data_IF_500346194097
#
_entry.id   IF_500346194097
#
_cell.length_a   1.000
_cell.length_b   1.000
_cell.length_c   1.000
_cell.angle_alpha   90.00
_cell.angle_beta   90.00
_cell.angle_gamma   90.00
#
_symmetry.space_group_name_H-M   'P 1'
#
loop_
_entity.id
_entity.type
_entity.pdbx_description
1 polymer ?
#
# COMPACT_ATOMS: atom_id res chain seq x y z
N UNK A 1 -18.92 0.33 -13.95
CA UNK A 1 -20.32 -0.64 -13.55
C UNK A 1 -21.29 -0.58 -14.63
N UNK A 2 -21.13 -1.25 -16.08
CA UNK A 2 -22.48 -1.49 -16.57
C UNK A 2 -23.15 -2.55 -16.41
N UNK A 3 -24.73 -2.89 -15.73
CA UNK A 3 -25.61 -3.39 -15.46
C UNK A 3 -26.30 -3.94 -17.05
N UNK A 4 -26.42 -3.43 -18.26
CA UNK A 4 -27.23 -3.56 -18.95
C UNK A 4 -27.70 -4.99 -19.69
N UNK A 5 -26.99 -6.07 -19.36
CA UNK A 5 -27.16 -7.48 -20.00
C UNK A 5 -27.06 -8.47 -19.38
N UNK A 6 -27.31 -8.14 -17.57
CA UNK A 6 -27.38 -9.26 -17.08
C UNK A 6 -28.15 -10.55 -16.78
N UNK A 7 -29.25 -9.97 -17.62
CA UNK A 7 -30.59 -10.95 -18.28
C UNK A 7 -30.20 -12.06 -19.15
N UNK A 8 -29.02 -11.89 -19.77
CA UNK A 8 -28.65 -12.64 -21.19
C UNK A 8 -27.94 -13.96 -20.48
N UNK A 9 -27.47 -13.70 -19.29
CA UNK A 9 -27.34 -15.02 -18.49
C UNK A 9 -28.01 -15.94 -17.93
N UNK A 10 -29.31 -15.59 -17.37
CA UNK A 10 -30.29 -16.40 -17.04
C UNK A 10 -31.00 -16.98 -18.19
N UNK A 11 -30.62 -16.52 -19.78
CA UNK A 11 -31.33 -17.58 -20.96
C UNK A 11 -30.13 -18.13 -21.63
N UNK A 12 -28.89 -18.56 -21.05
CA UNK A 12 -28.21 -19.86 -21.43
C UNK A 12 -28.40 -21.23 -20.87
N UNK A 13 -28.99 -22.21 -22.09
CA UNK A 13 -29.26 -23.30 -21.71
C UNK A 13 -27.81 -23.94 -21.04
N UNK A 14 -27.11 -23.76 -20.61
CA UNK A 14 -26.16 -24.14 -19.76
C UNK A 14 -26.21 -23.83 -18.54
N UNK A 15 -26.57 -22.96 -18.27
CA UNK A 15 -26.71 -22.21 -17.01
C UNK A 15 -27.77 -22.78 -15.94
N UNK A 16 -28.82 -23.45 -16.28
CA UNK A 16 -29.85 -23.74 -15.54
C UNK A 16 -29.74 -25.92 -15.12
N UNK A 17 -28.05 -26.07 -15.08
CA UNK A 17 -27.98 -27.43 -14.92
C UNK A 17 -28.46 -28.75 -15.54
N UNK A 18 -28.29 -29.90 -14.97
CA UNK A 18 -28.82 -31.09 -15.71
C UNK A 18 -30.17 -31.35 -14.12
N UNK A 19 -31.67 -31.49 -14.58
CA UNK A 19 -32.54 -31.58 -13.83
C UNK A 19 -32.13 -32.62 -12.56
N UNK A 20 -32.41 -31.83 -11.64
CA UNK A 20 -32.34 -32.80 -10.69
C UNK A 20 -33.54 -33.67 -9.95
N UNK A 21 -33.59 -35.54 -10.38
CA UNK A 21 -34.68 -36.19 -10.07
C UNK A 21 -34.71 -35.74 -8.16
N UNK A 22 -36.08 -35.45 -7.86
CA UNK A 22 -36.96 -35.61 -6.70
C UNK A 22 -37.34 -36.25 -6.22
N UNK A 23 -37.15 -37.62 -5.13
CA UNK A 23 -37.18 -38.81 -5.07
C UNK A 23 -37.74 -38.65 -3.55
N UNK A 24 -39.78 -39.02 -3.22
CA UNK A 24 -40.12 -39.26 -2.43
C UNK A 24 -40.07 -39.92 -1.50
N UNK A 25 -39.26 -39.62 -0.17
CA UNK A 25 -38.86 -40.79 0.88
C UNK A 25 -40.31 -41.08 2.07
N UNK A 26 -41.32 -41.55 1.67
CA UNK A 26 -42.07 -41.69 2.74
C UNK A 26 -40.92 -42.26 4.35
N UNK A 27 -41.85 -41.36 5.55
CA UNK A 27 -40.50 -41.15 6.59
C UNK A 27 -40.87 -42.33 7.82
N UNK A 28 -41.01 -43.56 7.34
CA UNK A 28 -40.67 -44.81 8.12
C UNK A 28 -39.26 -45.66 7.85
N UNK A 29 -39.03 -45.32 6.60
CA UNK A 29 -37.57 -45.68 5.93
C UNK A 29 -36.31 -44.52 6.34
N UNK A 30 -35.39 -44.92 7.31
CA UNK A 30 -34.20 -44.36 7.68
C UNK A 30 -33.51 -44.15 5.97
N UNK A 31 -32.96 -43.65 5.96
CA UNK A 31 -31.96 -43.36 4.55
C UNK A 31 -30.37 -43.21 4.90
N UNK A 32 -30.26 -44.58 4.53
CA UNK A 32 -28.96 -45.63 4.54
C UNK A 32 -27.58 -44.28 3.82
N UNK A 33 -26.61 -44.64 3.68
CA UNK A 33 -25.49 -44.02 2.95
C UNK A 33 -25.79 -44.05 1.46
N UNK A 34 -25.90 -45.75 1.18
CA UNK A 34 -26.42 -46.06 -0.57
C UNK A 34 -27.43 -45.59 -0.82
N UNK A 35 -28.45 -44.79 -0.13
CA UNK A 35 -29.61 -43.98 -0.59
C UNK A 35 -28.64 -42.27 -1.29
N UNK A 36 -27.69 -41.87 -0.06
CA UNK A 36 -27.45 -40.59 -0.62
C UNK A 36 -26.04 -40.94 -1.56
N UNK A 37 -25.61 -41.14 -1.58
CA UNK A 37 -24.45 -42.01 -2.93
C UNK A 37 -24.37 -42.98 -3.47
N UNK A 38 -25.94 -43.35 -4.49
CA UNK A 38 -26.23 -44.72 -5.17
C UNK A 38 -24.64 -44.51 -6.23
N UNK A 39 -23.98 -43.85 -6.18
CA UNK A 39 -22.42 -43.93 -7.15
C UNK A 39 -21.33 -44.09 -7.05
N UNK A 40 -21.16 -44.74 -6.10
CA UNK A 40 -20.10 -44.97 -4.96
C UNK A 40 -19.38 -46.75 -5.58
N UNK A 41 -20.18 -47.11 -6.37
CA UNK A 41 -19.78 -48.69 -6.84
C UNK A 41 -19.43 -48.22 -8.42
N UNK A 42 -19.58 -47.43 -8.96
CA UNK A 42 -18.97 -47.25 -10.43
C UNK A 42 -17.58 -46.78 -10.24
N UNK A 43 -16.77 -48.33 -10.86
CA UNK A 43 -15.46 -47.63 -11.49
C UNK A 43 -15.23 -46.76 -11.97
N UNK A 44 -14.76 -45.25 -12.37
CA UNK A 44 -14.40 -44.45 -13.00
C UNK A 44 -13.16 -45.07 -13.74
N UNK A 45 -13.81 -45.10 -15.47
CA UNK A 45 -12.93 -45.63 -16.01
C UNK A 45 -12.37 -44.70 -17.25
N UNK A 46 -11.21 -44.29 -17.62
CA UNK A 46 -10.63 -43.33 -17.74
C UNK A 46 -10.57 -43.68 -19.53
N UNK A 47 -11.21 -42.64 -20.21
CA UNK A 47 -11.86 -43.04 -21.58
C UNK A 47 -10.97 -43.10 -22.43
N UNK A 48 -9.24 -42.67 -22.51
CA UNK A 48 -8.20 -42.62 -23.11
C UNK A 48 -7.95 -44.34 -23.10
N UNK A 49 -7.65 -45.07 -21.92
CA UNK A 49 -7.19 -46.35 -21.87
C UNK A 49 -8.05 -47.49 -21.39
N UNK A 50 -9.24 -47.03 -21.41
CA UNK A 50 -10.36 -48.43 -20.94
C UNK A 50 -10.18 -48.62 -20.13
N UNK A 51 -9.69 -48.57 -19.12
CA UNK A 51 -8.83 -49.52 -17.85
C UNK A 51 -9.96 -48.33 -16.61
N UNK A 52 -10.17 -49.38 -15.07
CA UNK A 52 -10.73 -48.88 -14.29
C UNK A 52 -9.38 -47.86 -13.84
N UNK A 53 -9.64 -46.35 -13.40
CA UNK A 53 -8.40 -45.81 -12.12
C UNK A 53 -8.71 -46.40 -10.89
N UNK A 54 -7.56 -46.93 -10.71
CA UNK A 54 -6.88 -47.71 -9.43
C UNK A 54 -6.58 -46.31 -8.51
N UNK A 55 -7.10 -45.60 -7.57
CA UNK A 55 -6.57 -44.22 -7.09
C UNK A 55 -5.62 -45.26 -5.98
N UNK A 56 -5.35 -46.14 -5.59
CA UNK A 56 -4.66 -46.80 -4.29
C UNK A 56 -3.07 -46.05 -4.54
N UNK A 57 -2.69 -44.82 -4.95
CA UNK A 57 -1.40 -44.31 -4.11
C UNK A 57 -1.57 -43.84 -3.22
N UNK A 58 -1.91 -44.11 -1.47
CA UNK A 58 -1.05 -44.11 -0.49
C UNK A 58 -0.12 -43.22 -0.59
N UNK A 59 -0.34 -41.69 -1.04
CA UNK A 59 1.25 -41.52 -0.47
C UNK A 59 1.41 -41.43 0.99
N UNK A 60 1.94 -42.40 1.41
CA UNK A 60 2.91 -42.54 2.61
C UNK A 60 3.88 -40.96 2.92
N UNK A 61 3.29 -39.92 3.05
CA UNK A 61 3.62 -38.64 4.16
C UNK A 61 3.13 -38.78 4.89
N UNK A 62 4.61 -39.47 6.08
CA UNK A 62 4.37 -39.24 7.56
C UNK A 62 3.85 -37.58 7.91
N UNK A 63 2.43 -38.07 8.08
CA UNK A 63 1.49 -36.89 8.90
C UNK A 63 2.45 -37.27 9.94
N UNK A 64 2.81 -35.21 10.68
CA UNK A 64 2.95 -35.61 11.92
C UNK A 64 2.39 -35.84 13.21
N UNK A 65 2.95 -37.10 13.41
CA UNK A 65 2.30 -37.71 15.03
C UNK A 65 1.84 -36.30 15.92
N UNK A 66 0.51 -36.37 16.51
CA UNK A 66 -0.27 -35.47 17.29
C UNK A 66 0.86 -34.76 17.40
N UNK A 67 0.84 -33.23 18.05
CA UNK A 67 1.64 -32.29 18.53
C UNK A 67 1.53 -32.71 20.57
N UNK A 68 2.43 -32.32 20.78
CA UNK A 68 2.98 -33.06 22.52
C UNK A 68 1.98 -31.92 22.85
N UNK A 69 1.25 -32.49 23.14
CA UNK A 69 -0.25 -31.66 23.96
C UNK A 69 0.99 -31.38 25.06
N UNK A 70 1.41 -30.25 25.11
CA UNK A 70 2.04 -29.51 26.55
C UNK A 70 1.25 -29.19 27.63
N UNK A 71 1.32 -29.92 28.78
CA UNK A 71 0.13 -29.64 29.75
C UNK A 71 0.12 -28.00 30.31
N UNK A 72 -0.59 -27.21 30.00
CA UNK A 72 -0.84 -26.14 29.80
C UNK A 72 -0.55 -25.72 31.86
N UNK A 73 -0.11 -24.94 31.90
CA UNK A 73 0.43 -24.28 32.92
C UNK A 73 -1.02 -23.70 33.73
N UNK A 74 -1.19 -23.68 35.16
CA UNK A 74 -2.76 -23.03 35.24
C UNK A 74 -2.78 -21.84 34.79
N UNK A 75 -4.42 -22.19 34.13
CA UNK A 75 -4.67 -21.05 33.56
C UNK A 75 -5.15 -20.20 34.51
N UNK A 76 -4.20 -19.09 34.92
CA UNK A 76 -4.40 -17.74 35.94
C UNK A 76 -5.34 -16.76 34.88
N UNK A 77 -6.97 -17.13 34.98
CA UNK A 77 -7.75 -15.96 34.26
C UNK A 77 -7.95 -14.95 35.21
N UNK A 78 -6.97 -14.02 35.07
CA UNK A 78 -7.25 -12.63 35.59
C UNK A 78 -8.50 -12.40 34.90
N UNK A 79 -9.17 -12.08 35.35
CA UNK A 79 -10.61 -11.51 34.94
C UNK A 79 -10.56 -10.22 34.28
N UNK A 80 -10.68 -10.28 33.22
CA UNK A 80 -10.63 -9.36 31.97
C UNK A 80 -11.21 -7.89 32.56
N UNK A 81 -11.12 -6.63 32.61
CA UNK A 81 -12.06 -5.70 33.45
C UNK A 81 -13.14 -5.52 32.38
N UNK A 82 -14.45 -5.80 32.87
CA UNK A 82 -15.35 -5.73 31.89
C UNK A 82 -15.64 -3.92 31.54
N UNK A 83 -15.72 -3.89 29.93
CA UNK A 83 -15.26 -2.53 29.93
C UNK A 83 -16.59 -1.81 29.00
N UNK A 84 -17.44 -0.98 29.84
CA UNK A 84 -18.84 -0.92 29.77
C UNK A 84 -18.55 1.15 28.67
N UNK A 85 -19.53 0.74 27.48
CA UNK A 85 -19.43 1.95 27.00
C UNK A 85 -20.92 2.37 27.06
N UNK A 86 -21.23 3.68 27.39
CA UNK A 86 -22.94 3.70 27.72
C UNK A 86 -23.40 2.94 27.81
N UNK A 87 -23.27 2.22 28.67
CA UNK A 87 -23.82 0.97 29.77
C UNK A 87 -23.96 -0.28 29.18
N UNK A 88 -24.01 -0.64 27.99
CA UNK A 88 -23.38 -1.73 27.42
C UNK A 88 -22.04 -2.51 27.69
N UNK A 89 -21.94 -3.81 27.91
CA UNK A 89 -20.83 -4.86 27.89
C UNK A 89 -20.08 -4.51 26.59
N UNK A 90 -18.73 -4.29 26.20
CA UNK A 90 -18.60 -4.16 24.98
C UNK A 90 -16.97 -4.76 25.16
N UNK A 91 -16.83 -5.82 24.20
CA UNK A 91 -15.00 -6.27 24.13
C UNK A 91 -14.36 -5.57 23.10
N UNK A 92 -13.02 -5.18 23.18
CA UNK A 92 -12.42 -4.73 22.71
C UNK A 92 -11.68 -5.67 21.92
N UNK A 93 -11.82 -5.57 20.53
CA UNK A 93 -11.40 -6.33 19.43
C UNK A 93 -9.84 -6.63 19.12
N UNK A 94 -9.75 -5.38 18.70
CA UNK A 94 -8.71 -4.43 18.34
C UNK A 94 -8.23 -3.06 19.12
N UNK A 95 -7.23 -2.76 19.66
CA UNK A 95 -6.56 -1.83 20.04
C UNK A 95 -5.84 -1.45 19.11
N UNK A 96 -5.72 0.42 18.97
CA UNK A 96 -4.79 0.88 18.28
C UNK A 96 -4.00 2.31 18.61
N UNK A 97 -2.54 2.00 19.03
CA UNK A 97 -1.98 3.23 19.80
C UNK A 97 -2.01 4.22 18.65
N UNK A 98 -2.46 5.59 18.75
CA UNK A 98 -1.51 6.63 17.62
C UNK A 98 -0.81 7.29 17.86
N UNK A 99 0.13 6.69 17.43
CA UNK A 99 1.56 7.78 17.51
C UNK A 99 1.08 8.92 16.60
N UNK A 100 0.99 10.79 16.71
CA UNK A 100 0.54 11.79 16.58
C UNK A 100 1.86 12.10 15.78
N UNK A 101 2.72 11.54 14.86
CA UNK A 101 4.00 11.56 14.44
C UNK A 101 3.76 11.32 13.01
N UNK A 102 4.18 12.51 11.77
CA UNK A 102 3.92 13.13 10.70
C UNK A 102 4.91 12.70 9.94
N UNK A 103 5.14 12.04 9.19
CA UNK A 103 6.23 11.75 8.42
C UNK A 103 6.04 12.63 6.80
N UNK A 104 7.07 13.11 6.54
CA UNK A 104 7.72 14.11 5.47
C UNK A 104 8.14 13.40 4.67
N UNK A 105 8.04 13.58 3.19
CA UNK A 105 9.02 12.85 2.66
C UNK A 105 9.20 14.20 1.15
N UNK A 106 10.30 14.18 0.78
CA UNK A 106 10.52 15.28 -0.03
C UNK A 106 10.82 14.85 -1.47
N UNK A 107 9.65 15.11 -2.65
CA UNK A 107 10.49 14.44 -3.81
C UNK A 107 10.90 15.42 -4.70
N UNK A 108 12.08 14.25 -5.01
CA UNK A 108 13.47 15.63 -5.55
C UNK A 108 13.41 15.14 -7.48
N UNK A 109 13.40 16.44 -7.99
CA UNK A 109 13.46 16.19 -9.21
C UNK A 109 15.10 15.43 -9.90
N UNK A 110 14.40 14.23 -10.48
CA UNK A 110 15.28 13.67 -11.25
C UNK A 110 16.81 14.28 -11.91
N UNK A 111 17.93 13.70 -12.03
CA UNK A 111 18.62 14.58 -12.62
C UNK A 111 18.88 15.28 -13.92
N UNK A 112 19.11 16.02 -14.21
CA UNK A 112 19.05 17.21 -15.24
C UNK A 112 17.68 17.51 -16.21
N UNK A 113 16.93 17.87 -14.85
CA UNK A 113 15.69 18.06 -14.58
C UNK A 113 15.67 19.00 -14.03
N UNK A 114 14.98 20.31 -14.78
CA UNK A 114 14.54 21.74 -13.16
C UNK A 114 13.07 21.41 -13.20
N UNK A 115 12.16 21.85 -13.83
CA UNK A 115 10.76 21.23 -13.80
C UNK A 115 9.81 20.08 -14.60
N UNK A 116 9.12 19.61 -14.29
CA UNK A 116 8.06 18.95 -15.11
C UNK A 116 7.50 19.97 -16.27
N UNK A 117 7.44 18.99 -17.75
CA UNK A 117 6.93 19.98 -18.48
C UNK A 117 6.07 18.80 -19.72
N UNK A 118 5.31 18.97 -20.17
CA UNK A 118 4.21 18.03 -21.07
C UNK A 118 5.26 17.35 -22.15
N UNK A 119 6.81 18.02 -22.59
CA UNK A 119 7.32 16.76 -22.90
C UNK A 119 8.05 16.02 -21.88
N UNK A 120 8.24 16.20 -20.62
CA UNK A 120 8.96 15.49 -19.71
C UNK A 120 7.47 15.45 -18.37
N UNK A 121 6.52 14.50 -18.25
CA UNK A 121 6.06 14.48 -17.34
C UNK A 121 6.31 13.85 -15.96
N UNK A 122 5.73 13.83 -15.04
CA UNK A 122 6.52 13.24 -14.05
C UNK A 122 5.97 11.56 -14.14
N UNK A 123 7.23 10.52 -13.92
CA UNK A 123 7.30 9.10 -13.99
C UNK A 123 6.79 8.67 -12.88
N UNK A 124 6.18 7.32 -13.01
CA UNK A 124 5.78 6.31 -11.77
C UNK A 124 6.89 5.59 -11.53
N UNK A 125 8.08 5.61 -11.90
CA UNK A 125 9.12 5.47 -11.91
C UNK A 125 9.87 5.88 -10.48
N UNK A 126 9.73 7.25 -10.82
CA UNK A 126 10.50 8.19 -10.17
C UNK A 126 10.07 8.11 -8.34
N UNK A 127 8.43 7.62 -8.27
CA UNK A 127 8.21 7.12 -6.91
C UNK A 127 8.39 5.94 -6.39
N UNK A 128 8.95 5.22 -7.29
CA UNK A 128 9.50 3.57 -6.44
C UNK A 128 9.99 3.85 -5.06
N UNK A 129 11.35 4.60 -5.31
CA UNK A 129 11.79 5.12 -4.00
C UNK A 129 11.42 5.57 -2.88
N UNK A 130 10.60 6.17 -3.10
CA UNK A 130 9.10 6.43 -2.06
C UNK A 130 8.36 4.77 -1.79
N UNK A 131 7.52 4.45 -2.65
CA UNK A 131 6.93 3.18 -2.50
C UNK A 131 7.83 2.05 -1.37
N UNK A 132 9.05 1.91 -1.83
CA UNK A 132 10.40 0.78 -1.27
C UNK A 132 10.01 1.88 0.15
N UNK A 133 10.26 2.78 0.62
CA UNK A 133 10.44 3.38 1.89
C UNK A 133 9.25 3.50 2.87
N UNK A 134 8.11 3.77 1.90
CA UNK A 134 7.00 3.61 2.82
C UNK A 134 6.82 2.05 3.85
N UNK A 135 6.89 1.22 3.07
CA UNK A 135 7.20 -0.21 3.59
C UNK A 135 8.27 -0.29 4.86
N UNK A 136 9.02 0.43 4.95
CA UNK A 136 10.12 0.39 6.24
C UNK A 136 10.68 1.56 6.28
N UNK A 137 9.77 2.68 7.13
CA UNK A 137 10.04 4.12 6.85
C UNK A 137 10.87 4.81 7.79
N UNK A 138 11.83 5.05 7.62
CA UNK A 138 13.40 5.77 8.38
C UNK A 138 13.55 7.12 8.43
N UNK A 139 14.06 7.76 9.44
CA UNK A 139 14.52 8.86 8.76
C UNK A 139 15.79 8.95 8.00
N UNK A 140 15.66 9.52 6.87
CA UNK A 140 17.06 9.97 5.55
C UNK A 140 16.93 11.18 4.93
N UNK A 141 18.14 11.36 4.26
CA UNK A 141 17.90 13.16 3.90
C UNK A 141 16.89 13.51 2.99
N UNK A 142 15.80 12.43 2.64
CA UNK A 142 14.44 13.10 2.00
C UNK A 142 13.19 13.08 2.62
N UNK A 143 13.29 12.32 3.82
CA UNK A 143 12.26 11.83 4.84
C UNK A 143 12.75 12.36 6.02
N UNK A 144 11.96 13.44 6.73
CA UNK A 144 11.87 13.58 8.31
C UNK A 144 10.43 13.07 8.90
N UNK A 145 10.71 13.23 10.14
CA UNK A 145 9.48 12.88 11.30
C UNK A 145 9.41 14.32 11.93
N UNK A 146 8.04 15.11 12.17
CA UNK A 146 7.84 15.79 12.60
C UNK A 146 6.46 15.49 13.78
N UNK A 147 6.97 16.15 14.89
CA UNK A 147 5.65 15.79 16.31
C UNK A 147 4.60 16.81 15.85
N UNK A 148 3.19 16.73 16.36
CA UNK A 148 2.09 17.17 16.04
C UNK A 148 2.47 18.21 16.96
N UNK A 149 3.01 18.35 17.91
CA UNK A 149 2.94 19.96 18.81
C UNK A 149 3.87 20.90 17.78
N UNK A 150 4.71 20.57 17.19
CA UNK A 150 5.51 21.56 16.46
C UNK A 150 4.54 22.22 15.31
N UNK A 151 3.76 21.38 14.44
CA UNK A 151 2.64 21.80 13.83
C UNK A 151 1.68 22.91 14.24
N UNK A 152 1.37 22.59 15.84
CA UNK A 152 0.34 23.11 16.65
C UNK A 152 1.63 24.76 16.83
N UNK A 153 2.41 24.53 17.64
CA UNK A 153 3.42 25.69 17.12
C UNK A 153 3.07 26.71 16.36
N UNK A 154 3.49 26.35 14.82
CA UNK A 154 3.61 26.64 13.87
C UNK A 154 1.79 27.14 13.08
N UNK A 155 0.58 27.35 14.17
CA UNK A 155 -0.62 27.81 13.73
C UNK A 155 -1.30 26.05 12.71
N UNK A 156 -0.45 25.29 12.64
CA UNK A 156 -1.28 24.13 11.78
C UNK A 156 -0.51 24.04 10.07
N UNK A 157 0.18 24.81 10.32
CA UNK A 157 0.94 24.87 9.12
C UNK A 157 1.84 23.83 8.27
N UNK A 158 1.18 22.68 7.35
CA UNK A 158 1.94 21.12 7.22
C UNK A 158 3.00 21.65 5.96
N UNK A 159 3.11 23.41 5.41
CA UNK A 159 4.24 23.25 4.71
C UNK A 159 5.78 23.27 5.60
N UNK A 160 6.21 22.32 5.86
CA UNK A 160 7.45 21.93 6.96
C UNK A 160 8.65 21.82 5.91
N UNK A 161 9.54 22.12 5.75
CA UNK A 161 11.04 22.29 4.87
C UNK A 161 11.49 21.42 5.35
N UNK A 162 12.29 20.82 4.44
CA UNK A 162 13.53 19.77 4.63
C UNK A 162 14.02 20.18 5.54
N UNK A 163 14.43 19.70 7.04
CA UNK A 163 15.86 20.27 7.46
C UNK A 163 16.97 20.00 6.97
N UNK A 164 17.13 18.64 6.24
CA UNK A 164 18.55 18.47 5.81
C UNK A 164 18.80 18.91 4.09
N UNK A 165 18.09 19.54 3.63
CA UNK A 165 18.47 20.69 2.68
C UNK A 165 19.67 21.58 3.11
N UNK A 166 20.74 21.13 2.79
CA UNK A 166 22.15 22.29 2.63
C UNK A 166 21.54 23.10 1.64
N UNK A 167 21.40 24.09 1.12
CA UNK A 167 20.77 25.08 0.94
C UNK A 167 21.95 26.14 1.13
N UNK A 168 22.79 26.05 1.03
CA UNK A 168 23.65 27.62 0.60
C UNK A 168 22.62 28.30 -0.34
N UNK A 169 21.42 28.77 0.10
CA UNK A 169 20.77 29.83 -0.13
C UNK A 169 21.39 30.85 0.24
N UNK A 170 22.60 31.70 0.00
CA UNK A 170 23.32 32.89 0.15
C UNK A 170 21.56 34.23 0.20
N UNK A 171 21.00 34.42 1.90
CA UNK A 171 20.02 35.12 1.66
C UNK A 171 21.10 36.15 1.78
N UNK A 172 20.89 37.07 0.15
CA UNK A 172 21.27 38.30 0.61
C UNK A 172 20.24 39.34 1.49
N UNK A 173 20.96 40.01 2.22
CA UNK A 173 19.88 40.96 2.53
C UNK A 173 19.65 42.29 1.66
N UNK A 174 18.89 42.90 2.04
CA UNK A 174 18.30 44.14 1.13
C UNK A 174 19.86 44.95 0.81
N UNK A 175 20.30 45.78 2.08
CA UNK A 175 21.92 46.24 1.91
C UNK A 175 22.58 45.45 0.86
N UNK A 176 23.15 44.21 1.54
CA UNK A 176 23.84 43.41 0.06
C UNK A 176 23.23 43.58 -0.94
N UNK A 177 22.13 42.96 -1.62
CA UNK A 177 22.07 43.37 -2.80
C UNK A 177 21.96 44.77 -3.47
N UNK A 178 21.72 45.82 -2.33
CA UNK A 178 22.33 47.38 -3.12
C UNK A 178 23.58 47.35 -3.30
N UNK A 179 24.74 46.80 -2.44
CA UNK A 179 25.93 46.90 -2.80
C UNK A 179 26.29 46.35 -4.13
N UNK A 180 26.23 44.98 -4.02
CA UNK A 180 26.05 44.37 -5.31
C UNK A 180 25.76 44.60 -6.71
N UNK A 181 24.83 45.49 -6.54
CA UNK A 181 24.09 46.04 -7.41
C UNK A 181 25.23 47.61 -8.12
N UNK A 182 25.22 48.14 -6.91
CA UNK A 182 26.26 49.52 -7.03
C UNK A 182 27.78 48.86 -7.78
N UNK A 183 28.34 47.87 -7.65
CA UNK A 183 29.45 47.32 -7.90
C UNK A 183 29.38 46.85 -9.32
N UNK A 184 27.91 46.08 -9.55
CA UNK A 184 27.77 46.52 -11.31
C UNK A 184 27.48 47.32 -11.89
N UNK A 185 26.75 48.25 -11.21
CA UNK A 185 26.92 49.49 -12.08
C UNK A 185 28.32 50.46 -12.35
N UNK A 186 29.25 50.25 -11.44
CA UNK A 186 30.71 50.69 -11.54
C UNK A 186 31.84 49.94 -12.33
N UNK A 187 31.53 48.68 -12.55
CA UNK A 187 31.81 47.64 -13.44
C UNK A 187 31.34 48.18 -14.96
N UNK A 188 30.41 48.74 -15.15
CA UNK A 188 29.29 48.97 -16.41
C UNK A 188 30.69 50.17 -17.14
N UNK A 189 30.35 51.66 -16.11
CA UNK A 189 30.55 52.74 -15.93
C UNK A 189 32.63 52.16 -16.74
N UNK A 190 33.17 51.75 -15.96
CA UNK A 190 34.03 51.31 -16.18
C UNK A 190 34.38 50.43 -17.64
N UNK A 191 33.98 50.07 -17.97
CA UNK A 191 33.43 49.07 -19.65
C UNK A 191 33.56 50.11 -20.84
N UNK A 192 32.48 50.95 -20.03
CA UNK A 192 31.88 52.25 -21.15
C UNK A 192 33.10 53.25 -21.34
N UNK A 193 33.78 53.80 -20.42
CA UNK A 193 35.06 54.56 -20.46
C UNK A 193 36.54 53.86 -21.08
N UNK A 194 36.26 52.63 -21.08
CA UNK A 194 37.32 51.86 -21.66
C UNK A 194 37.10 52.12 -23.16
N UNK A 195 35.54 51.61 -23.82
CA UNK A 195 34.83 52.03 -24.72
C UNK A 195 35.04 53.18 -25.63
N UNK A 196 34.79 54.18 -24.64
CA UNK A 196 35.03 55.52 -25.23
C UNK A 196 36.40 55.92 -25.72
N UNK A 197 37.04 55.38 -24.60
CA UNK A 197 39.10 55.42 -24.70
C UNK A 197 39.06 55.23 -25.78
N UNK A 198 39.04 53.66 -26.44
CA UNK A 198 39.32 53.39 -27.77
C UNK A 198 38.68 53.84 -28.92
N UNK A 199 37.17 54.62 -28.97
CA UNK A 199 36.66 54.94 -29.89
C UNK A 199 37.53 56.20 -30.52
N UNK A 200 38.02 56.89 -29.35
CA UNK A 200 39.10 58.32 -29.24
C UNK A 200 39.96 58.37 -29.65
N UNK A 201 40.87 56.89 -29.33
CA UNK A 201 42.33 56.62 -30.05
C UNK A 201 42.24 56.02 -31.55
N UNK A 202 40.98 55.55 -32.13
CA UNK A 202 41.08 55.11 -33.47
C UNK A 202 40.48 56.45 -34.38
#
# INVERSE_FOLDING_TARGET
MDFRNVTDLFADPAFDGYPVMIREVKGEKELTDQDIHPEEDQDVIDPETGQPVDFEEEITAEYPTQPAIIQGGEIVSDSRQKIYVAGVDVSVLNERAQSLEIWYWEHKLPEGIKTYSKTKPIQKSEFDGLKKWWKKHKENEQAWKVSIDTIAANDYNLDIKNPHILEEKHVYSSAELVTMLHESFRKSDELLQQLRKELENG
#
